data_IF_794167299016
#
_entry.id   IF_794167299016
#
_cell.length_a   1.000
_cell.length_b   1.000
_cell.length_c   1.000
_cell.angle_alpha   90.00
_cell.angle_beta   90.00
_cell.angle_gamma   90.00
#
_symmetry.space_group_name_H-M   'P 1'
#
loop_
_entity.id
_entity.type
_entity.pdbx_description
1 polymer ?
#
# COMPACT_ATOMS: atom_id res chain seq x y z
N UNK A 1 -8.33 -7.39 -8.13
CA UNK A 1 -8.29 -7.86 -6.70
C UNK A 1 -9.18 -9.06 -6.07
N UNK A 2 -9.00 -10.11 -5.86
CA UNK A 2 -9.78 -10.76 -5.10
C UNK A 2 -9.25 -11.15 -3.49
N UNK A 3 -10.64 -10.65 -2.69
CA UNK A 3 -10.12 -11.37 -1.03
C UNK A 3 -11.35 -12.09 -0.73
N UNK A 4 -10.51 -13.11 0.13
CA UNK A 4 -11.52 -13.94 0.88
C UNK A 4 -11.98 -13.21 2.22
N UNK A 5 -12.87 -13.27 2.95
CA UNK A 5 -13.56 -12.61 4.20
C UNK A 5 -14.12 -13.33 5.25
N UNK A 6 -13.57 -13.48 6.21
CA UNK A 6 -14.23 -14.72 7.33
C UNK A 6 -14.50 -14.09 8.70
N UNK A 7 -15.84 -13.97 8.95
CA UNK A 7 -16.05 -12.97 9.75
C UNK A 7 -16.13 -11.52 10.18
N UNK A 8 -15.92 -10.98 9.04
CA UNK A 8 -15.43 -9.35 8.47
C UNK A 8 -14.25 -9.30 8.20
N UNK A 9 -13.39 -10.42 8.44
CA UNK A 9 -11.92 -10.09 8.12
C UNK A 9 -11.25 -10.93 7.02
N UNK A 10 -10.40 -9.63 6.48
CA UNK A 10 -9.94 -10.40 4.88
C UNK A 10 -9.12 -11.76 5.42
N UNK A 11 -9.18 -12.71 5.17
CA UNK A 11 -8.21 -14.21 5.53
C UNK A 11 -7.18 -14.48 4.30
N UNK A 12 -7.77 -14.05 3.04
CA UNK A 12 -6.66 -14.47 1.81
C UNK A 12 -6.67 -13.24 0.93
N UNK A 13 -5.76 -12.73 0.20
CA UNK A 13 -5.90 -11.87 -0.73
C UNK A 13 -4.88 -12.28 -1.75
N UNK A 14 -5.53 -11.99 -2.79
CA UNK A 14 -4.38 -12.11 -4.44
C UNK A 14 -5.11 -10.76 -4.78
N UNK A 15 -3.74 -10.48 -6.04
CA UNK A 15 -3.56 -9.42 -6.88
C UNK A 15 -3.22 -9.79 -8.17
N UNK A 16 -3.61 -9.73 -9.38
CA UNK A 16 -3.26 -10.09 -10.64
C UNK A 16 -3.47 -9.03 -11.71
N UNK A 17 -1.55 -8.44 -11.95
CA UNK A 17 -1.54 -7.47 -12.85
C UNK A 17 -1.46 -8.09 -14.14
N UNK A 18 -2.74 -7.83 -15.47
CA UNK A 18 -1.92 -9.07 -16.15
C UNK A 18 -1.56 -8.06 -17.42
N UNK A 19 -1.00 -6.85 -17.18
CA UNK A 19 0.26 -6.21 -18.15
C UNK A 19 1.60 -7.32 -18.31
N UNK A 20 1.57 -7.43 -16.95
CA UNK A 20 3.11 -7.46 -16.01
C UNK A 20 3.31 -8.48 -16.46
N UNK A 21 1.92 -9.40 -16.29
CA UNK A 21 1.31 -11.13 -15.51
C UNK A 21 2.26 -11.20 -13.95
N UNK A 22 2.12 -10.01 -13.25
CA UNK A 22 2.65 -10.51 -11.69
C UNK A 22 1.10 -10.89 -11.09
N UNK A 23 1.67 -12.10 -10.17
CA UNK A 23 0.67 -12.38 -9.44
C UNK A 23 1.30 -12.42 -7.65
N UNK A 24 0.18 -11.92 -7.14
CA UNK A 24 0.76 -11.41 -5.96
C UNK A 24 -0.16 -12.11 -4.53
N UNK A 25 -0.16 -13.01 -3.91
CA UNK A 25 -0.73 -13.43 -2.67
C UNK A 25 -0.54 -13.89 -1.61
N UNK A 26 -1.59 -13.79 -0.51
CA UNK A 26 -0.94 -13.81 0.95
C UNK A 26 -2.12 -14.38 1.69
N UNK A 27 -2.00 -14.65 2.75
CA UNK A 27 -2.63 -15.06 3.51
C UNK A 27 -2.67 -14.57 4.84
N UNK A 28 -3.68 -13.78 5.94
CA UNK A 28 -3.22 -13.62 6.89
C UNK A 28 -2.47 -13.95 7.91
N UNK A 29 -1.69 -13.15 8.44
CA UNK A 29 -0.73 -13.79 9.33
C UNK A 29 0.03 -14.78 8.80
N UNK A 30 0.24 -15.12 8.09
CA UNK A 30 1.31 -15.61 7.03
C UNK A 30 2.29 -15.28 5.87
N UNK A 31 3.13 -16.07 5.44
CA UNK A 31 3.89 -15.52 4.35
C UNK A 31 3.17 -14.75 2.87
N UNK A 32 3.56 -13.61 2.45
CA UNK A 32 3.16 -13.02 1.27
C UNK A 32 3.92 -13.61 -0.33
N UNK A 33 3.60 -13.62 -1.37
CA UNK A 33 4.17 -14.32 -2.25
C UNK A 33 3.85 -13.18 -3.46
N UNK A 34 5.10 -13.46 -4.52
CA UNK A 34 4.98 -13.04 -6.10
C UNK A 34 4.94 -14.20 -6.75
N UNK A 35 4.42 -14.59 -7.04
CA UNK A 35 4.08 -15.90 -7.64
C UNK A 35 4.39 -17.40 -6.88
N UNK A 36 5.63 -17.64 -6.97
CA UNK A 36 6.01 -19.01 -6.10
C UNK A 36 7.47 -18.25 -5.09
N UNK A 37 7.67 -17.03 -5.51
CA UNK A 37 9.09 -16.46 -4.76
C UNK A 37 8.39 -15.75 -3.36
N UNK A 38 8.71 -15.83 -2.26
CA UNK A 38 8.25 -15.49 -0.72
C UNK A 38 8.70 -14.10 -0.84
N UNK A 39 8.11 -13.01 -0.74
CA UNK A 39 8.06 -11.69 -0.43
C UNK A 39 8.20 -11.44 0.73
N UNK A 40 9.36 -10.01 1.32
CA UNK A 40 9.56 -9.86 2.65
C UNK A 40 10.15 -8.63 2.55
N UNK A 41 9.59 -7.44 2.82
CA UNK A 41 9.93 -6.16 2.67
C UNK A 41 10.82 -5.70 3.55
N UNK A 42 11.74 -5.18 3.38
CA UNK A 42 12.86 -4.33 4.53
C UNK A 42 12.77 -3.22 4.73
N UNK A 43 13.37 -2.84 5.69
CA UNK A 43 13.19 -1.28 5.71
C UNK A 43 14.71 -0.47 5.25
N UNK A 44 14.71 0.67 4.68
CA UNK A 44 15.33 1.05 3.67
C UNK A 44 15.76 2.57 3.88
N UNK A 45 16.80 3.31 3.58
CA UNK A 45 16.85 5.09 3.70
C UNK A 45 16.22 5.66 2.59
N UNK A 46 16.07 6.08 2.17
CA UNK A 46 15.03 7.04 1.76
C UNK A 46 15.69 8.28 1.14
N UNK A 47 16.00 8.08 -0.42
CA UNK A 47 17.32 8.39 -0.87
C UNK A 47 16.80 8.65 -2.23
N UNK A 48 17.50 9.47 -3.08
CA UNK A 48 17.11 9.50 -5.19
C UNK A 48 17.27 8.60 -5.29
N UNK A 49 17.02 7.29 -5.64
CA UNK A 49 17.26 6.06 -6.09
C UNK A 49 15.65 5.24 -5.39
N UNK A 50 15.21 5.89 -4.50
CA UNK A 50 13.54 5.67 -4.02
C UNK A 50 12.74 5.92 -4.88
N UNK A 51 11.44 4.55 -4.71
CA UNK A 51 10.45 4.99 -5.30
C UNK A 51 9.27 5.32 -4.23
N UNK A 52 8.20 6.78 -5.02
CA UNK A 52 7.11 6.35 -3.95
C UNK A 52 6.02 6.43 -5.26
N UNK A 53 4.94 5.52 -4.96
CA UNK A 53 3.56 5.49 -6.07
C UNK A 53 2.59 6.38 -5.38
N UNK A 54 2.04 7.38 -6.07
CA UNK A 54 1.13 8.23 -5.50
C UNK A 54 -0.30 8.31 -6.54
N UNK A 55 -1.72 8.42 -6.26
CA UNK A 55 -2.77 8.73 -6.80
C UNK A 55 -2.35 9.85 -7.98
N UNK A 56 -3.21 10.05 -9.10
CA UNK A 56 -3.41 10.71 -9.97
C UNK A 56 -3.46 12.43 -9.42
N UNK A 57 -4.46 12.53 -8.09
CA UNK A 57 -4.87 13.69 -7.63
C UNK A 57 -3.83 14.28 -6.75
N UNK A 58 -2.33 13.79 -6.58
CA UNK A 58 -1.67 14.00 -5.50
C UNK A 58 -1.41 15.12 -5.22
N UNK A 59 -0.61 15.44 -6.56
CA UNK A 59 -0.11 17.09 -6.21
C UNK A 59 -0.85 18.36 -5.93
N UNK A 60 -2.22 17.72 -6.11
CA UNK A 60 -3.40 18.98 -5.33
C UNK A 60 -3.85 18.88 -3.70
N UNK A 61 -3.18 17.75 -3.26
CA UNK A 61 -3.27 17.56 -1.60
C UNK A 61 -1.60 17.86 -1.18
N UNK A 62 -0.50 17.54 -1.71
CA UNK A 62 0.59 17.80 -1.13
C UNK A 62 2.00 18.50 -2.10
N UNK A 63 2.31 19.04 -1.56
CA UNK A 63 3.83 19.11 -2.01
C UNK A 63 4.80 18.30 -1.75
N UNK A 64 6.25 17.78 -2.48
CA UNK A 64 6.87 16.77 -1.99
C UNK A 64 8.28 17.24 -2.08
N UNK A 65 8.85 17.53 -1.32
CA UNK A 65 10.78 16.55 -1.26
C UNK A 65 10.97 15.67 -1.11
N UNK A 66 10.02 14.68 -1.53
CA UNK A 66 10.66 13.16 -1.59
C UNK A 66 11.85 13.06 -2.95
N UNK A 67 12.93 12.57 -2.04
CA UNK A 67 14.12 12.53 -2.74
C UNK A 67 14.35 11.89 -3.99
N UNK A 68 13.40 10.70 -4.19
CA UNK A 68 13.59 9.53 -4.99
C UNK A 68 12.34 10.52 -6.66
N UNK A 69 12.19 8.69 -6.97
CA UNK A 69 11.05 8.74 -8.16
C UNK A 69 9.71 8.71 -7.88
N UNK A 70 8.98 9.78 -8.20
CA UNK A 70 7.40 9.50 -7.48
C UNK A 70 7.19 9.36 -9.25
N UNK A 71 5.73 7.95 -8.81
CA UNK A 71 5.42 7.37 -9.82
C UNK A 71 3.68 7.22 -9.83
N UNK A 72 3.05 6.74 -10.32
CA UNK A 72 1.60 6.77 -10.72
C UNK A 72 0.84 5.52 -11.23
N UNK A 73 1.04 3.90 -11.49
CA UNK A 73 0.73 2.91 -12.25
C UNK A 73 -0.88 2.98 -12.52
N UNK A 74 -1.81 3.47 -12.01
CA UNK A 74 -2.97 4.08 -12.05
C UNK A 74 -4.31 3.01 -11.04
N UNK A 75 -3.21 2.20 -10.34
CA UNK A 75 -4.46 1.27 -9.67
C UNK A 75 -3.46 1.24 -8.22
N UNK A 76 -4.30 1.32 -7.15
CA UNK A 76 -3.72 1.24 -5.81
C UNK A 76 -3.96 0.08 -5.11
N UNK A 77 -4.18 -0.84 -5.59
CA UNK A 77 -3.94 -2.62 -5.27
C UNK A 77 -2.41 -2.79 -5.93
N UNK A 78 -2.11 -2.01 -7.02
CA UNK A 78 -0.68 -2.58 -7.67
C UNK A 78 0.57 -1.93 -6.90
N UNK A 79 0.46 -0.25 -6.81
CA UNK A 79 1.14 0.16 -6.00
C UNK A 79 1.60 -0.35 -4.06
N UNK A 80 0.43 -1.13 -3.93
CA UNK A 80 0.73 -1.75 -2.85
C UNK A 80 1.33 -3.09 -2.72
N UNK A 81 0.92 -3.60 -3.77
CA UNK A 81 1.88 -5.21 -3.97
C UNK A 81 3.16 -4.70 -5.07
N UNK A 82 3.30 -3.72 -5.19
CA UNK A 82 4.74 -3.14 -5.39
C UNK A 82 6.13 -2.88 -4.48
N UNK A 83 5.26 -2.34 -3.31
CA UNK A 83 5.83 -2.15 -2.21
C UNK A 83 5.60 -3.18 -1.19
N UNK A 84 4.51 -4.16 -0.97
CA UNK A 84 5.12 -5.67 -0.61
C UNK A 84 6.14 -6.64 -1.41
N UNK A 85 6.54 -6.46 -2.59
CA UNK A 85 7.31 -6.73 -3.17
C UNK A 85 8.72 -6.47 -2.80
N UNK A 86 8.94 -5.41 -2.24
CA UNK A 86 10.13 -4.26 -1.98
C UNK A 86 10.97 -3.97 -3.54
N UNK A 87 9.71 -3.06 -4.32
CA UNK A 87 10.10 -2.66 -5.84
C UNK A 87 9.53 -1.14 -5.57
N UNK A 88 9.13 -0.97 -4.64
CA UNK A 88 9.38 0.86 -4.35
C UNK A 88 9.57 0.65 -2.93
N UNK A 89 9.50 2.05 -2.27
CA UNK A 89 9.64 2.27 -0.63
C UNK A 89 8.42 2.50 0.07
N UNK A 90 7.46 3.08 -0.72
CA UNK A 90 5.84 3.67 -0.08
C UNK A 90 5.03 3.75 -1.49
N UNK A 91 3.40 3.76 -0.75
CA UNK A 91 2.59 4.33 -1.81
C UNK A 91 1.87 5.37 -0.62
N UNK A 92 1.19 6.09 -1.51
CA UNK A 92 0.21 6.86 -1.28
C UNK A 92 -1.23 6.27 -1.63
N UNK A 93 -2.06 6.56 -0.75
CA UNK A 93 -3.35 6.02 -1.32
C UNK A 93 -4.33 6.98 -1.42
N UNK A 94 -5.45 7.17 -1.98
CA UNK A 94 -6.76 7.91 -1.61
C UNK A 94 -7.46 7.32 -2.04
N UNK A 95 -9.12 7.74 -1.35
CA UNK A 95 -10.46 7.51 -2.65
C UNK A 95 -10.48 6.11 -2.90
N UNK A 96 -10.09 5.14 -2.01
CA UNK A 96 -10.38 3.40 -2.42
C UNK A 96 -11.37 3.02 -1.16
N UNK A 97 -12.47 2.11 -1.76
CA UNK A 97 -13.12 1.44 -0.99
C UNK A 97 -12.81 -0.11 -0.40
N UNK A 98 -13.27 -0.15 0.67
CA UNK A 98 -12.79 -1.57 1.68
C UNK A 98 -12.20 -2.46 0.45
N UNK A 99 -13.83 -2.97 -0.78
CA UNK A 99 -13.17 -4.38 -1.16
C UNK A 99 -11.93 -3.95 -2.72
N UNK A 100 -11.78 -2.34 -2.58
CA UNK A 100 -10.45 -1.97 -3.28
C UNK A 100 -8.95 -2.42 -2.61
N UNK A 101 -9.06 -2.52 -1.59
CA UNK A 101 -7.72 -2.56 -0.23
C UNK A 101 -7.87 -3.99 0.18
N UNK A 102 -8.90 -4.55 0.61
CA UNK A 102 -9.30 -5.70 1.47
C UNK A 102 -7.78 -6.95 1.11
N UNK A 103 -7.77 -7.08 -0.37
CA UNK A 103 -6.82 -8.08 -0.94
C UNK A 103 -5.30 -7.66 -0.87
N UNK A 104 -5.03 -6.24 -1.34
CA UNK A 104 -3.47 -5.65 -1.58
C UNK A 104 -3.35 -5.59 0.59
N UNK A 105 -3.92 -5.43 0.96
CA UNK A 105 -3.80 -4.98 2.69
C UNK A 105 -3.24 -6.20 3.22
N UNK A 106 -3.81 -7.33 2.85
CA UNK A 106 -3.82 -9.00 3.10
C UNK A 106 -2.48 -9.42 3.02
N UNK A 107 -1.69 -8.68 1.63
CA UNK A 107 -0.33 -9.20 0.91
C UNK A 107 0.61 -8.29 1.73
N UNK A 108 0.20 -6.91 1.90
CA UNK A 108 1.23 -5.61 2.22
C UNK A 108 1.78 -6.36 3.71
N UNK A 109 0.51 -6.58 5.00
CA UNK A 109 1.10 -6.88 6.43
C UNK A 109 1.53 -8.26 6.16
N UNK A 110 0.64 -9.37 5.40
CA UNK A 110 1.78 -10.44 5.33
C UNK A 110 3.50 -10.84 5.04
N UNK A 111 3.59 -9.11 4.05
CA UNK A 111 5.00 -9.28 3.78
C UNK A 111 5.84 -8.26 4.72
N UNK A 112 5.44 -7.87 5.50
CA UNK A 112 5.74 -7.46 6.44
C UNK A 112 5.70 -5.80 6.48
N UNK A 113 4.99 -5.17 5.99
CA UNK A 113 4.82 -3.45 5.83
C UNK A 113 3.53 -3.42 6.39
N UNK A 114 3.07 -2.38 6.28
CA UNK A 114 1.68 -1.39 6.86
C UNK A 114 0.72 -0.64 6.13
N UNK A 115 -0.21 -0.35 6.39
CA UNK A 115 -1.16 0.16 5.61
C UNK A 115 -1.38 1.15 6.77
N UNK A 116 -0.84 2.52 7.28
CA UNK A 116 -0.94 3.72 7.81
C UNK A 116 -2.12 4.90 7.52
N UNK A 117 -2.72 5.80 8.38
CA UNK A 117 -3.31 6.94 8.06
C UNK A 117 -2.10 7.80 7.90
N UNK A 118 -2.34 9.00 7.51
CA UNK A 118 -0.90 9.82 8.01
C UNK A 118 -1.16 10.45 9.25
N UNK A 119 -1.84 10.49 9.98
CA UNK A 119 -2.44 10.85 12.04
C UNK A 119 -1.48 9.48 12.45
N UNK A 120 -1.75 8.28 11.89
CA UNK A 120 -0.91 7.12 13.01
C UNK A 120 -1.28 6.03 12.03
N UNK A 121 -0.79 4.93 12.89
CA UNK A 121 -1.41 3.49 12.33
C UNK A 121 -2.80 2.83 12.61
N UNK A 122 -3.61 3.46 13.66
CA UNK A 122 -4.68 3.15 13.85
C UNK A 122 -6.09 2.97 12.78
N UNK A 123 -5.51 2.28 11.68
CA UNK A 123 -6.29 1.94 10.53
C UNK A 123 -7.34 0.07 10.42
N UNK A 124 -8.55 0.75 11.12
CA UNK A 124 -9.48 -0.73 11.39
C UNK A 124 -10.01 -0.32 9.70
N UNK A 125 -9.69 -1.48 9.19
CA UNK A 125 -10.61 -1.32 7.99
C UNK A 125 -11.92 -2.19 7.92
N UNK A 126 -12.25 -2.52 8.98
CA UNK A 126 -13.57 -3.11 9.14
C UNK A 126 -14.58 -1.90 9.50
N UNK A 127 -14.19 -0.93 9.69
CA UNK A 127 -15.17 0.85 9.98
C UNK A 127 -15.64 0.96 8.33
N UNK A 128 -15.33 0.45 7.21
CA UNK A 128 -15.83 0.66 6.10
C UNK A 128 -16.59 -0.48 5.57
N UNK A 129 -16.86 -1.82 6.02
CA UNK A 129 -17.13 -2.88 5.84
C UNK A 129 -18.52 -2.54 4.67
N UNK A 130 -19.42 -1.57 4.82
CA UNK A 130 -20.57 -0.91 4.29
C UNK A 130 -20.23 -0.07 2.70
N UNK A 131 -19.20 -0.39 2.07
CA UNK A 131 -18.68 -0.11 0.91
C UNK A 131 -18.42 0.83 0.92
N UNK A 132 -18.84 2.27 1.95
CA UNK A 132 -18.32 3.42 2.08
C UNK A 132 -16.67 3.79 1.79
N UNK A 133 -15.97 4.98 1.00
CA UNK A 133 -15.05 4.77 0.69
C UNK A 133 -14.31 5.68 1.93
N UNK A 134 -13.08 5.00 1.93
CA UNK A 134 -11.63 5.60 2.91
C UNK A 134 -11.21 7.18 2.61
N UNK A 135 -11.98 8.38 3.40
CA UNK A 135 -11.40 9.18 3.11
C UNK A 135 -10.85 9.89 3.52
N UNK A 136 -9.83 9.30 4.40
CA UNK A 136 -8.57 9.43 4.70
C UNK A 136 -7.08 8.97 4.03
N UNK A 137 -6.24 9.88 3.67
CA UNK A 137 -5.22 9.37 2.63
C UNK A 137 -4.36 8.44 4.09
N UNK A 138 -3.53 7.23 2.87
CA UNK A 138 -3.27 6.34 3.33
C UNK A 138 -1.40 6.28 2.93
N UNK A 139 -0.88 5.97 3.59
CA UNK A 139 0.62 5.57 3.54
C UNK A 139 0.88 4.39 3.70
N UNK A 140 1.59 3.59 2.54
CA UNK A 140 1.57 2.03 2.70
C UNK A 140 3.22 2.22 2.73
N UNK A 141 3.86 1.17 3.42
CA UNK A 141 5.48 1.42 3.44
C UNK A 141 5.98 0.36 4.12
N UNK A 142 7.48 -0.20 4.23
CA UNK A 142 7.92 -0.61 5.88
C UNK A 142 7.82 0.08 6.65
N UNK A 143 7.65 -0.65 8.03
CA UNK A 143 7.56 0.27 9.35
C UNK A 143 8.68 1.69 9.10
N UNK A 144 9.93 1.45 9.25
CA UNK A 144 10.83 2.22 9.34
C UNK A 144 10.88 3.10 8.28
N UNK A 145 10.40 2.92 7.27
CA UNK A 145 10.20 3.61 6.12
C UNK A 145 9.49 4.97 6.62
N UNK A 146 8.15 5.32 7.67
CA UNK A 146 7.26 5.11 7.46
C UNK A 146 7.76 6.75 7.96
N UNK A 147 8.06 7.16 8.62
CA UNK A 147 8.19 8.76 9.28
C UNK A 147 9.12 9.43 7.95
N UNK A 148 10.18 8.88 7.53
CA UNK A 148 11.14 9.20 6.46
C UNK A 148 9.92 9.58 5.31
N UNK A 149 9.29 9.15 4.63
CA UNK A 149 8.46 8.94 3.28
C UNK A 149 7.40 10.12 3.84
N UNK A 150 6.47 9.74 4.93
CA UNK A 150 5.35 10.98 5.94
C UNK A 150 6.44 12.41 5.54
N UNK A 151 7.59 12.83 6.55
CA UNK A 151 7.89 14.07 6.34
C UNK A 151 8.46 14.45 5.21
N UNK A 152 8.91 13.97 4.00
CA UNK A 152 8.76 14.44 2.71
C UNK A 152 7.72 15.09 2.08
N UNK A 153 6.67 14.93 3.06
CA UNK A 153 5.07 14.73 1.90
C UNK A 153 4.48 16.17 3.40
N UNK A 154 4.09 17.20 2.30
CA UNK A 154 3.18 18.42 3.09
C UNK A 154 1.93 18.58 2.82
N UNK A 155 0.97 18.24 3.47
CA UNK A 155 -0.41 19.37 2.74
C UNK A 155 -0.33 20.01 2.50
N UNK A 156 -1.23 20.34 0.97
CA UNK A 156 -0.95 21.22 0.93
C UNK A 156 -2.56 22.38 1.14
N UNK A 157 -2.00 23.71 0.77
CA UNK A 157 -2.78 24.85 1.87
C UNK A 157 -4.34 24.99 1.20
#
# INVERSE_FOLDING_TARGET
>A
SLALIDNFWPIFGVFYMPTTGDIFHARAGKEAFWGKKKMQIADSHINDESVLFTFSRFHQHYRSNFPGKIRNLGCASAHICYVAMGRADAAVIANESFQGLAAARVIIEAAGGKVCTFDGCDFHLNEYLDGQKIDDHLLVSAPGNFMQVKNCLQPGS
#
